data_IF_460118425804
#
_entry.id   IF_460118425804
#
_cell.length_a   1.000
_cell.length_b   1.000
_cell.length_c   1.000
_cell.angle_alpha   90.00
_cell.angle_beta   90.00
_cell.angle_gamma   90.00
#
_symmetry.space_group_name_H-M   'P 1'
#
loop_
_entity.id
_entity.type
_entity.pdbx_description
1 polymer ?
#
# COMPACT_ATOMS: atom_id res chain seq x y z
N UNK A 1 -32.13 -20.16 -16.73
CA UNK A 1 -31.62 -20.64 -16.09
C UNK A 1 -30.40 -19.90 -15.86
N UNK A 2 -30.19 -19.27 -14.27
CA UNK A 2 -28.95 -18.58 -14.70
C UNK A 2 -27.78 -19.61 -13.22
N UNK A 3 -27.48 -20.12 -13.74
CA UNK A 3 -26.40 -21.00 -13.16
C UNK A 3 -25.09 -20.22 -12.34
N UNK A 4 -25.69 -20.05 -11.19
CA UNK A 4 -24.65 -19.71 -9.79
C UNK A 4 -23.29 -19.50 -10.40
N UNK A 5 -22.62 -18.86 -10.16
CA UNK A 5 -21.19 -19.15 -10.87
C UNK A 5 -20.66 -20.08 -9.82
N UNK A 6 -19.85 -21.58 -10.63
CA UNK A 6 -19.84 -21.91 -9.42
C UNK A 6 -17.95 -21.00 -8.76
N UNK A 7 -17.91 -21.32 -7.74
CA UNK A 7 -16.80 -20.50 -6.83
C UNK A 7 -15.11 -20.46 -7.69
N UNK A 8 -15.32 -19.76 -8.57
CA UNK A 8 -13.94 -19.58 -9.68
C UNK A 8 -12.79 -19.60 -8.86
N UNK A 9 -12.57 -19.65 -7.63
CA UNK A 9 -11.51 -19.67 -6.50
C UNK A 9 -11.40 -21.11 -6.05
N UNK A 10 -12.21 -21.87 -6.31
CA UNK A 10 -11.97 -23.66 -5.98
C UNK A 10 -11.64 -24.24 -7.03
N UNK A 11 -11.95 -23.71 -8.60
CA UNK A 11 -11.91 -24.26 -9.79
C UNK A 11 -10.56 -23.57 -9.85
N UNK A 12 -9.96 -22.53 -9.94
CA UNK A 12 -8.92 -21.78 -9.78
C UNK A 12 -7.52 -23.26 -8.96
N UNK A 13 -8.30 -23.62 -7.92
CA UNK A 13 -7.09 -24.07 -6.77
C UNK A 13 -7.11 -25.87 -7.26
N UNK A 14 -8.05 -26.33 -8.24
CA UNK A 14 -7.91 -27.41 -8.23
C UNK A 14 -6.87 -27.35 -9.98
N UNK A 15 -6.59 -26.15 -10.44
CA UNK A 15 -5.59 -26.40 -11.82
C UNK A 15 -4.50 -25.89 -11.07
N UNK A 16 -4.77 -25.05 -9.66
CA UNK A 16 -2.92 -25.06 -9.07
C UNK A 16 -2.48 -26.50 -8.47
N UNK A 17 -3.21 -27.01 -8.21
CA UNK A 17 -3.09 -28.47 -7.81
C UNK A 17 -2.30 -29.23 -8.55
N UNK A 18 -2.69 -28.90 -10.27
CA UNK A 18 -1.75 -29.72 -11.26
C UNK A 18 -0.58 -29.93 -11.15
N UNK A 19 0.85 -30.91 -11.32
CA UNK A 19 2.00 -30.56 -11.01
C UNK A 19 3.00 -29.67 -12.11
N UNK A 20 1.90 -30.13 -13.39
CA UNK A 20 2.75 -29.18 -14.41
C UNK A 20 2.10 -27.60 -14.78
N UNK A 21 0.84 -27.18 -13.71
CA UNK A 21 0.60 -26.10 -13.12
C UNK A 21 1.82 -25.11 -13.46
N UNK A 22 1.29 -24.13 -14.44
CA UNK A 22 2.39 -22.98 -15.46
C UNK A 22 1.13 -21.73 -15.79
N UNK A 23 2.34 -20.63 -15.88
CA UNK A 23 1.60 -19.17 -15.99
C UNK A 23 0.78 -19.68 -17.24
N UNK A 24 0.90 -20.47 -18.83
CA UNK A 24 0.25 -20.56 -19.67
C UNK A 24 -1.43 -20.72 -19.12
N UNK A 25 -0.70 -22.02 -18.49
CA UNK A 25 -2.51 -23.03 -17.77
C UNK A 25 -3.55 -22.07 -17.18
N UNK A 26 -2.48 -21.58 -16.60
CA UNK A 26 -3.17 -19.91 -15.56
C UNK A 26 -3.94 -19.47 -16.25
N UNK A 27 -3.50 -18.49 -17.55
CA UNK A 27 -4.04 -17.81 -18.43
C UNK A 27 -5.02 -18.30 -19.58
N UNK A 28 -4.95 -19.76 -19.77
CA UNK A 28 -6.37 -20.39 -20.16
C UNK A 28 -7.39 -20.66 -19.35
N UNK A 29 -7.04 -20.76 -18.20
CA UNK A 29 -8.00 -20.57 -17.07
C UNK A 29 -8.85 -19.73 -17.32
N UNK A 30 -7.99 -18.33 -17.01
CA UNK A 30 -8.47 -17.05 -17.09
C UNK A 30 -9.29 -16.80 -18.27
N UNK A 31 -8.93 -17.02 -19.45
CA UNK A 31 -9.70 -17.09 -20.83
C UNK A 31 -11.43 -17.70 -20.63
N UNK A 32 -10.69 -18.46 -20.05
CA UNK A 32 -12.24 -20.14 -20.23
C UNK A 32 -12.96 -19.31 -19.48
N UNK A 33 -12.37 -18.86 -18.46
CA UNK A 33 -13.58 -17.92 -17.15
C UNK A 33 -14.55 -16.72 -18.21
N UNK A 34 -13.45 -15.89 -18.75
CA UNK A 34 -13.70 -14.62 -19.55
C UNK A 34 -15.06 -14.67 -20.39
N UNK A 35 -14.99 -16.39 -21.28
CA UNK A 35 -15.99 -16.57 -22.48
C UNK A 35 -17.43 -17.51 -21.54
N UNK A 36 -16.84 -17.65 -20.08
CA UNK A 36 -18.34 -18.82 -19.32
C UNK A 36 -19.09 -17.47 -18.61
N UNK A 37 -18.71 -16.46 -17.87
CA UNK A 37 -18.60 -15.52 -17.18
C UNK A 37 -18.92 -14.23 -17.64
N UNK A 38 -20.00 -13.75 -17.59
CA UNK A 38 -20.55 -12.19 -17.69
C UNK A 38 -18.92 -11.19 -17.21
N UNK A 39 -18.60 -12.03 -15.96
CA UNK A 39 -17.46 -11.24 -14.72
C UNK A 39 -16.60 -11.44 -14.24
N UNK A 40 -15.40 -11.72 -14.14
CA UNK A 40 -14.30 -12.38 -13.96
C UNK A 40 -13.49 -11.78 -12.39
N UNK A 41 -13.63 -12.16 -11.49
CA UNK A 41 -13.34 -11.71 -10.00
C UNK A 41 -11.48 -11.68 -10.41
N UNK A 42 -10.90 -10.65 -11.26
CA UNK A 42 -9.61 -10.67 -11.60
C UNK A 42 -9.08 -10.41 -10.32
N UNK A 43 -9.70 -9.61 -9.28
CA UNK A 43 -8.76 -8.93 -8.09
C UNK A 43 -8.52 -10.60 -6.83
N UNK A 44 -10.00 -11.19 -6.99
CA UNK A 44 -9.74 -12.11 -6.14
C UNK A 44 -9.30 -13.91 -6.86
N UNK A 45 -8.94 -13.38 -7.60
CA UNK A 45 -8.10 -14.65 -8.44
C UNK A 45 -6.51 -14.29 -8.06
N UNK A 46 -6.28 -12.69 -8.13
CA UNK A 46 -4.89 -12.36 -8.36
C UNK A 46 -4.33 -12.25 -6.72
N UNK A 47 -5.53 -12.10 -5.72
CA UNK A 47 -4.87 -12.39 -4.09
C UNK A 47 -5.12 -13.44 -3.60
N UNK A 48 -5.93 -14.80 -4.58
CA UNK A 48 -5.86 -15.62 -3.67
C UNK A 48 -4.35 -16.60 -4.53
N UNK A 49 -4.22 -16.26 -5.85
CA UNK A 49 -2.95 -17.36 -5.86
C UNK A 49 -1.59 -16.30 -5.58
N UNK A 50 -1.68 -14.91 -5.01
CA UNK A 50 -1.04 -14.46 -4.07
C UNK A 50 -0.15 -15.41 -2.82
N UNK A 51 -1.01 -15.88 -2.25
CA UNK A 51 -0.85 -16.51 -0.96
C UNK A 51 -0.65 -18.29 -1.81
N UNK A 52 -1.59 -18.65 -2.16
CA UNK A 52 -0.98 -20.29 -2.51
C UNK A 52 0.05 -20.55 -3.76
N UNK A 53 0.08 -19.85 -4.71
CA UNK A 53 1.16 -20.16 -5.75
C UNK A 53 1.94 -18.68 -6.32
N UNK A 54 2.84 -17.81 -5.47
CA UNK A 54 3.20 -16.69 -5.77
C UNK A 54 4.74 -16.58 -6.99
N UNK A 55 5.06 -17.60 -6.81
CA UNK A 55 5.98 -18.18 -8.04
C UNK A 55 5.10 -18.01 -9.66
N UNK A 56 3.97 -18.82 -9.82
CA UNK A 56 3.15 -18.81 -10.70
C UNK A 56 2.30 -17.07 -11.36
N UNK A 57 2.00 -16.62 -10.41
CA UNK A 57 1.39 -15.50 -10.21
C UNK A 57 2.81 -14.77 -11.25
N UNK A 58 4.12 -14.78 -10.60
CA UNK A 58 4.49 -13.93 -10.70
C UNK A 58 5.15 -13.79 -12.67
N UNK A 59 5.01 -15.25 -12.87
CA UNK A 59 5.52 -15.98 -14.43
C UNK A 59 4.17 -15.07 -15.00
N UNK A 60 2.85 -15.23 -14.45
CA UNK A 60 1.91 -15.23 -15.02
C UNK A 60 1.66 -13.98 -15.26
N UNK A 61 1.95 -13.28 -14.42
CA UNK A 61 2.03 -11.59 -14.80
C UNK A 61 2.99 -10.56 -15.39
N UNK A 62 4.17 -11.49 -16.03
CA UNK A 62 5.09 -11.12 -17.21
C UNK A 62 4.46 -11.01 -18.52
N UNK A 63 3.29 -12.06 -18.54
CA UNK A 63 2.40 -12.47 -19.84
C UNK A 63 1.54 -11.91 -19.90
N UNK A 64 0.51 -11.18 -18.64
CA UNK A 64 -0.84 -10.36 -18.59
C UNK A 64 -0.57 -9.60 -17.98
N UNK A 65 -0.32 -8.39 -19.02
CA UNK A 65 -0.30 -6.63 -18.24
C UNK A 65 -1.69 -6.46 -17.50
N UNK A 66 -2.58 -6.58 -17.75
CA UNK A 66 -4.00 -6.61 -16.48
C UNK A 66 -3.67 -7.41 -15.11
N UNK A 67 -2.69 -8.37 -14.96
CA UNK A 67 -2.55 -9.26 -13.61
C UNK A 67 -1.24 -8.13 -12.99
N UNK A 68 -0.37 -7.56 -14.04
CA UNK A 68 1.00 -6.69 -13.76
C UNK A 68 0.40 -5.85 -12.95
N UNK A 69 -1.13 -5.00 -13.76
CA UNK A 69 -1.38 -4.09 -13.06
C UNK A 69 -2.27 -4.23 -12.08
N UNK A 70 -2.87 -5.11 -11.51
CA UNK A 70 -3.54 -5.39 -10.78
C UNK A 70 -2.37 -5.61 -9.38
N UNK A 71 -1.30 -6.67 -9.66
CA UNK A 71 -0.65 -7.30 -8.89
C UNK A 71 0.44 -5.76 -7.98
N UNK A 72 0.49 -5.06 -8.85
CA UNK A 72 1.33 -3.41 -9.15
C UNK A 72 0.44 -2.34 -7.94
N UNK A 73 -1.18 -2.69 -8.22
CA UNK A 73 -2.17 -1.81 -6.93
C UNK A 73 -2.21 -2.47 -5.95
N UNK A 74 -2.21 -3.82 -6.02
CA UNK A 74 -2.43 -4.74 -4.55
C UNK A 74 -0.72 -4.63 -3.90
N UNK A 75 0.10 -4.40 -4.59
CA UNK A 75 1.39 -3.96 -3.51
C UNK A 75 1.07 -2.10 -2.72
N UNK A 76 1.31 -2.27 -1.50
CA UNK A 76 1.18 -0.91 -0.84
C UNK A 76 2.73 -0.24 -2.50
N UNK A 77 2.36 0.66 -3.18
CA UNK A 77 3.22 1.07 -4.17
C UNK A 77 4.28 1.45 -3.19
N UNK A 78 5.12 0.83 -3.42
CA UNK A 78 6.50 1.30 -3.42
C UNK A 78 7.32 1.80 -4.92
N UNK A 79 6.77 2.97 -4.49
CA UNK A 79 7.28 3.72 -5.49
C UNK A 79 9.15 3.71 -5.57
N UNK A 80 9.21 2.91 -6.56
CA UNK A 80 10.89 3.34 -7.51
C UNK A 80 12.02 3.65 -6.04
N UNK A 81 12.68 2.37 -6.17
CA UNK A 81 14.04 2.70 -5.51
C UNK A 81 15.04 3.62 -6.60
N UNK A 82 14.64 4.42 -6.09
CA UNK A 82 15.73 5.87 -6.13
C UNK A 82 16.14 5.40 -4.72
N UNK A 83 17.10 4.48 -4.51
CA UNK A 83 18.67 4.61 -3.23
C UNK A 83 18.72 5.77 -2.82
N UNK A 84 18.01 6.66 -1.81
CA UNK A 84 18.46 7.54 -0.52
C UNK A 84 17.60 6.79 0.40
N UNK A 85 18.19 6.44 1.80
CA UNK A 85 17.90 6.47 2.97
C UNK A 85 17.26 8.10 3.23
N UNK A 86 16.06 8.53 2.72
CA UNK A 86 16.05 10.15 2.68
C UNK A 86 14.30 10.01 3.26
N UNK A 87 14.84 9.75 4.69
CA UNK A 87 13.37 10.00 6.28
C UNK A 87 13.24 11.92 5.47
N UNK A 88 12.64 12.16 5.72
CA UNK A 88 11.98 13.62 5.47
C UNK A 88 12.40 13.57 7.57
N UNK A 89 13.14 14.33 7.48
CA UNK A 89 12.98 15.04 9.03
C UNK A 89 12.52 16.69 9.21
N UNK A 90 12.07 16.70 9.86
CA UNK A 90 11.12 17.77 10.64
C UNK A 90 11.16 18.21 11.62
N UNK A 91 12.22 19.29 12.08
CA UNK A 91 12.63 19.84 13.19
C UNK A 91 11.22 20.63 13.82
N UNK A 92 11.19 20.46 15.41
CA UNK A 92 9.79 21.15 15.82
C UNK A 92 10.32 21.66 16.87
N UNK A 93 9.76 22.58 17.56
CA UNK A 93 9.85 22.76 18.80
C UNK A 93 8.65 23.29 19.67
N UNK A 94 7.94 21.75 20.37
CA UNK A 94 6.33 21.76 20.55
C UNK A 94 6.41 22.44 22.12
N UNK A 95 8.17 23.56 22.74
CA UNK A 95 8.10 24.27 23.64
C UNK A 95 6.52 25.10 23.77
N UNK A 96 5.73 25.57 24.59
CA UNK A 96 4.94 26.42 24.72
C UNK A 96 3.29 25.63 24.05
N UNK A 97 3.58 24.55 23.23
CA UNK A 97 2.70 23.95 22.52
C UNK A 97 1.40 23.27 23.52
N UNK A 98 0.48 23.43 23.61
CA UNK A 98 -0.66 22.79 24.01
C UNK A 98 -1.19 21.42 23.33
N UNK A 99 -0.85 20.12 23.93
CA UNK A 99 -1.90 19.36 23.11
C UNK A 99 -3.15 19.39 23.29
N UNK A 100 -3.59 18.55 22.40
CA UNK A 100 -5.36 18.46 22.49
C UNK A 100 -5.77 17.50 23.54
N UNK A 101 -7.32 17.33 23.85
CA UNK A 101 -8.03 16.42 25.01
C UNK A 101 -7.15 14.74 24.47
N UNK A 102 -6.69 14.59 23.21
CA UNK A 102 -6.05 13.50 22.90
C UNK A 102 -4.46 13.13 23.20
N UNK A 103 -3.97 14.17 23.42
CA UNK A 103 -2.62 14.07 23.46
C UNK A 103 -1.73 14.57 22.01
N UNK A 104 -2.42 15.43 21.02
CA UNK A 104 -2.00 15.04 19.82
C UNK A 104 -1.38 16.66 19.56
N UNK A 105 -0.54 17.20 19.32
CA UNK A 105 0.13 18.08 19.20
C UNK A 105 -0.17 18.66 17.61
N UNK A 106 -0.69 19.99 16.94
CA UNK A 106 -0.92 20.42 16.06
C UNK A 106 0.54 20.77 15.53
N UNK A 107 1.38 20.69 14.65
CA UNK A 107 2.36 21.30 14.24
C UNK A 107 2.32 22.15 12.46
N UNK A 108 3.14 23.46 12.92
CA UNK A 108 2.86 23.79 11.38
C UNK A 108 4.03 23.99 10.48
N UNK A 109 4.08 22.69 9.54
CA UNK A 109 5.48 22.77 8.87
C UNK A 109 5.75 23.47 7.45
N UNK A 110 6.57 24.67 7.28
CA UNK A 110 6.57 24.92 5.82
C UNK A 110 7.76 24.13 5.17
N UNK A 111 7.40 23.39 3.64
CA UNK A 111 8.17 22.69 3.15
C UNK A 111 7.80 23.18 1.62
N UNK A 112 8.79 23.23 0.91
CA UNK A 112 8.63 23.31 -0.81
C UNK A 112 8.34 21.22 -1.32
N UNK A 113 8.27 20.92 -0.57
CA UNK A 113 7.84 19.24 -1.11
C UNK A 113 6.63 19.55 -1.40
N UNK A 114 6.27 18.66 -2.79
CA UNK A 114 5.12 18.33 -2.83
C UNK A 114 4.60 17.45 -2.20
N UNK A 115 3.04 18.03 -2.36
CA UNK A 115 2.04 16.82 -1.33
C UNK A 115 2.02 15.18 -1.80
N UNK A 116 1.98 15.01 -3.13
CA UNK A 116 2.47 13.64 -3.11
C UNK A 116 3.77 12.92 -2.63
N UNK A 117 4.66 13.43 -2.65
CA UNK A 117 5.95 13.09 -1.98
C UNK A 117 6.01 13.33 -0.37
N UNK A 118 5.32 14.12 0.28
CA UNK A 118 4.67 14.20 1.92
C UNK A 118 4.28 13.15 2.16
N UNK A 119 3.00 12.80 1.72
CA UNK A 119 1.98 11.95 2.06
C UNK A 119 2.60 10.14 1.40
N UNK A 120 3.80 9.95 0.49
CA UNK A 120 4.28 8.69 -0.04
C UNK A 120 5.02 8.44 1.42
N UNK A 121 5.88 9.36 1.82
CA UNK A 121 6.84 9.42 3.15
C UNK A 121 5.88 9.63 4.41
N UNK A 122 4.68 10.02 4.55
CA UNK A 122 3.76 9.71 5.82
C UNK A 122 3.73 8.28 5.65
N UNK A 123 2.88 7.62 4.54
CA UNK A 123 2.51 6.37 3.99
C UNK A 123 3.10 4.91 4.62
N UNK A 124 4.58 6.22 3.93
CA UNK A 124 5.98 4.82 4.49
C UNK A 124 6.28 4.87 5.84
N UNK A 125 5.80 5.91 6.63
CA UNK A 125 6.42 5.80 8.06
C UNK A 125 7.96 6.08 8.06
N UNK A 126 8.53 7.62 6.88
CA UNK A 126 10.18 7.50 6.66
C UNK A 126 9.51 9.05 7.08
N UNK A 127 8.44 9.74 7.12
CA UNK A 127 8.47 10.78 7.78
C UNK A 127 9.06 11.56 9.38
N UNK A 128 9.79 11.58 9.64
CA UNK A 128 10.41 11.55 11.11
C UNK A 128 10.04 13.34 12.05
N UNK A 129 9.40 13.23 12.63
CA UNK A 129 9.71 14.49 13.31
C UNK A 129 9.80 14.58 14.81
N UNK A 130 11.30 15.47 15.11
CA UNK A 130 12.19 15.55 15.99
C UNK A 130 11.54 16.90 16.71
N UNK A 131 11.30 16.64 18.53
CA UNK A 131 11.18 17.99 19.11
C UNK A 131 12.80 18.07 19.71
N UNK A 132 13.30 18.80 19.53
CA UNK A 132 14.77 19.59 19.96
C UNK A 132 14.79 19.17 21.80
N UNK A 133 13.82 18.47 22.11
CA UNK A 133 13.77 18.21 24.01
C UNK A 133 13.37 16.76 24.24
N UNK A 134 12.64 16.16 23.52
CA UNK A 134 11.54 14.93 23.31
C UNK A 134 11.76 14.30 22.29
N UNK A 135 12.97 13.81 21.81
CA UNK A 135 13.68 12.31 21.23
C UNK A 135 12.24 12.52 19.76
N UNK A 136 11.99 11.11 19.26
CA UNK A 136 11.32 10.91 17.51
C UNK A 136 9.96 11.14 17.93
N UNK A 137 9.10 12.08 17.42
CA UNK A 137 7.60 12.46 17.79
C UNK A 137 7.23 11.12 16.78
N UNK A 138 5.50 10.69 16.75
CA UNK A 138 4.77 10.18 15.89
C UNK A 138 4.16 10.87 14.90
N UNK A 139 4.27 10.68 14.10
CA UNK A 139 3.14 11.26 13.08
C UNK A 139 1.97 10.66 13.18
N UNK A 140 0.53 11.02 13.22
CA UNK A 140 -0.40 10.70 13.27
C UNK A 140 -0.86 11.14 12.10
N UNK A 141 -1.05 12.13 11.57
CA UNK A 141 -1.06 13.31 10.27
C UNK A 141 -0.84 14.36 9.14
N UNK A 142 -1.27 14.23 8.64
CA UNK A 142 -0.38 15.56 7.55
C UNK A 142 -1.54 15.98 6.72
N UNK A 143 -1.68 17.48 6.66
CA UNK A 143 -2.49 18.11 5.98
C UNK A 143 -2.12 19.00 5.19
N UNK A 144 -2.46 19.32 3.80
CA UNK A 144 -2.07 20.35 3.03
C UNK A 144 -2.69 21.51 3.55
N UNK A 145 -1.94 22.68 3.76
CA UNK A 145 -3.07 24.02 4.05
C UNK A 145 -2.79 24.94 2.52
N UNK A 146 -1.55 25.42 2.29
CA UNK A 146 -1.34 25.75 1.33
C UNK A 146 -0.53 25.07 0.44
N UNK A 147 0.26 25.89 -0.38
CA UNK A 147 1.29 25.07 -1.22
C UNK A 147 2.86 25.04 -1.05
N UNK A 148 2.53 25.60 0.45
CA UNK A 148 4.21 25.69 0.98
C UNK A 148 4.16 24.98 2.30
N UNK A 149 3.12 25.25 2.86
CA UNK A 149 2.44 24.67 4.91
C UNK A 149 1.56 23.66 4.94
N UNK A 150 2.06 22.97 5.68
CA UNK A 150 1.54 21.45 6.03
C UNK A 150 1.34 21.70 7.68
N UNK A 151 0.41 20.77 7.61
CA UNK A 151 -0.13 20.84 8.82
C UNK A 151 0.37 19.61 9.31
N UNK A 152 1.00 19.00 10.39
CA UNK A 152 1.05 17.55 10.95
C UNK A 152 0.74 17.43 12.46
N UNK A 153 -0.04 16.57 12.36
CA UNK A 153 -0.47 15.67 13.65
C UNK A 153 0.51 15.16 14.50
N UNK A 154 0.94 15.41 15.29
CA UNK A 154 2.03 14.63 16.02
C UNK A 154 1.36 14.25 17.82
N UNK A 155 1.90 13.18 18.12
CA UNK A 155 1.93 13.26 19.21
C UNK A 155 3.19 12.38 19.72
N UNK A 156 3.90 12.15 21.12
CA UNK A 156 4.97 12.00 22.00
C UNK A 156 4.92 10.15 21.59
N UNK A 157 5.62 9.73 21.62
CA UNK A 157 6.22 8.32 21.42
C UNK A 157 5.67 7.71 22.79
N UNK A 158 4.61 7.16 22.98
CA UNK A 158 4.78 6.73 24.71
C UNK A 158 5.60 5.15 24.94
N UNK A 159 6.56 5.70 25.70
CA UNK A 159 7.72 4.38 26.24
C UNK A 159 6.34 3.39 26.97
N UNK A 160 5.86 2.28 26.29
CA UNK A 160 5.81 1.12 26.94
C UNK A 160 6.91 0.70 27.95
N UNK A 161 6.79 0.79 29.25
CA UNK A 161 7.58 0.51 30.16
C UNK A 161 6.72 -0.72 30.20
#
# INVERSE_FOLDING_TARGET
>A
MGHEPPNIIEELDFVLTHPDCNAAVVEKFYHNCLIIYKEVPLFSIVNHMRKVSPRVLNDWSRMNKTVQYWMSDLEPKRETEESTNNSIKVDVDLSGQTANKNGIYLVSWESSIEEHIVKAHFKARSLMVIDKRVDKLVVIGVSKVNSNLYHLYVKKRRHLG
#
